data_IF_339817459385
#
_entry.id   IF_339817459385
#
_cell.length_a   1.000
_cell.length_b   1.000
_cell.length_c   1.000
_cell.angle_alpha   90.00
_cell.angle_beta   90.00
_cell.angle_gamma   90.00
#
_symmetry.space_group_name_H-M   'P 1'
#
loop_
_entity.id
_entity.type
_entity.pdbx_description
1 polymer ?
#
# COMPACT_ATOMS: atom_id res chain seq x y z
N UNK A 1 15.66 13.10 4.31
CA UNK A 1 15.25 12.20 3.07
C UNK A 1 14.28 11.60 3.34
N UNK A 2 13.55 10.61 2.56
CA UNK A 2 12.11 10.46 2.18
C UNK A 2 12.57 9.05 1.18
N UNK A 3 11.16 8.25 1.82
CA UNK A 3 11.21 7.04 1.58
C UNK A 3 9.56 7.20 0.74
N UNK A 4 9.49 6.32 -0.09
CA UNK A 4 7.88 5.90 -0.87
C UNK A 4 7.53 4.42 -1.00
N UNK A 5 6.12 4.17 -0.53
CA UNK A 5 5.37 3.13 -0.34
C UNK A 5 4.78 2.64 -1.47
N UNK A 6 4.84 1.70 -2.00
CA UNK A 6 3.74 1.05 -2.91
C UNK A 6 3.31 -0.33 -2.46
N UNK A 7 2.11 0.23 -2.12
CA UNK A 7 1.32 -1.00 -1.15
C UNK A 7 0.48 -1.88 -2.04
N UNK A 8 0.77 -3.27 -2.25
CA UNK A 8 0.24 -4.22 -2.81
C UNK A 8 -0.49 -3.99 -4.63
N UNK A 9 0.08 -3.06 -5.03
CA UNK A 9 0.28 -3.09 -6.75
C UNK A 9 1.35 -4.58 -7.51
N UNK A 10 0.39 -5.65 -7.08
CA UNK A 10 0.31 -6.42 -7.87
C UNK A 10 -0.91 -7.42 -8.32
N UNK A 11 -0.51 -8.32 -9.56
CA UNK A 11 -1.58 -9.01 -10.23
C UNK A 11 -2.47 -9.16 -9.70
N UNK A 12 -2.83 -9.97 -8.13
CA UNK A 12 -3.77 -10.32 -7.98
C UNK A 12 -4.92 -9.21 -7.81
N UNK A 13 -4.66 -7.93 -7.60
CA UNK A 13 -5.58 -6.91 -6.95
C UNK A 13 -5.39 -5.91 -8.48
N UNK A 14 -4.43 -5.95 -9.05
CA UNK A 14 -4.03 -5.20 -10.26
C UNK A 14 -4.66 -5.52 -11.94
N UNK A 15 -4.50 -6.94 -12.03
CA UNK A 15 -4.99 -7.60 -13.34
C UNK A 15 -6.41 -8.85 -13.66
N UNK A 16 -5.88 -9.87 -12.27
CA UNK A 16 -6.23 -10.93 -12.31
C UNK A 16 -6.23 -11.70 -10.93
N UNK A 17 -6.91 -12.11 -10.01
CA UNK A 17 -7.30 -12.59 -8.81
C UNK A 17 -8.45 -12.82 -8.40
N UNK A 18 -8.71 -13.25 -7.40
CA UNK A 18 -10.23 -13.21 -6.49
C UNK A 18 -10.19 -11.72 -6.06
N UNK A 19 -9.63 -11.10 -5.94
CA UNK A 19 -9.30 -9.77 -5.22
C UNK A 19 -9.35 -8.53 -6.32
N UNK A 20 -9.38 -9.07 -7.49
CA UNK A 20 -9.17 -8.05 -8.74
C UNK A 20 -10.33 -6.87 -8.96
N UNK A 21 -9.46 -5.90 -9.00
CA UNK A 21 -10.58 -4.74 -8.77
C UNK A 21 -10.22 -3.86 -10.45
N UNK A 22 -11.00 -3.15 -10.96
CA UNK A 22 -10.38 -2.32 -12.06
C UNK A 22 -10.80 -0.82 -11.16
N UNK A 23 -10.71 -0.40 -10.28
CA UNK A 23 -10.79 0.71 -9.63
C UNK A 23 -9.26 0.62 -9.24
N UNK A 24 -8.86 -0.41 -9.03
CA UNK A 24 -7.31 -0.96 -8.47
C UNK A 24 -6.19 -0.64 -9.62
N UNK A 25 -6.67 -1.49 -10.84
CA UNK A 25 -6.04 -1.59 -11.78
C UNK A 25 -5.79 0.23 -12.67
N UNK A 26 -6.69 1.06 -12.60
CA UNK A 26 -7.24 2.05 -13.43
C UNK A 26 -5.68 3.20 -12.30
N UNK A 27 -5.34 2.94 -11.29
CA UNK A 27 -4.07 3.65 -10.75
C UNK A 27 -2.97 2.97 -10.82
N UNK A 28 -2.71 1.95 -11.63
CA UNK A 28 -1.41 1.97 -12.56
C UNK A 28 -0.71 2.88 -13.21
N UNK A 29 -1.19 3.51 -14.51
CA UNK A 29 -0.89 4.58 -14.94
C UNK A 29 -0.59 5.84 -14.20
N UNK A 30 -1.44 6.27 -13.29
CA UNK A 30 -1.20 7.21 -12.55
C UNK A 30 0.34 6.94 -11.50
N UNK A 31 0.47 6.01 -10.80
CA UNK A 31 1.59 5.80 -10.42
C UNK A 31 2.57 5.72 -11.10
N UNK A 32 2.30 4.87 -11.72
CA UNK A 32 3.36 4.60 -12.87
C UNK A 32 4.45 6.26 -13.39
N UNK A 33 3.80 7.13 -13.59
CA UNK A 33 4.13 8.93 -13.98
C UNK A 33 4.43 9.46 -12.58
N UNK A 34 3.90 8.78 -11.35
CA UNK A 34 4.89 9.79 -10.63
C UNK A 34 5.63 8.94 -10.00
N UNK A 35 5.92 7.43 -10.28
CA UNK A 35 7.31 6.75 -9.72
C UNK A 35 8.58 7.21 -10.60
N UNK A 36 8.49 7.85 -12.03
CA UNK A 36 9.24 8.31 -12.73
C UNK A 36 9.49 9.53 -12.89
N UNK A 37 9.15 10.20 -12.04
CA UNK A 37 9.96 11.66 -11.73
C UNK A 37 10.42 11.46 -10.13
N UNK A 38 10.19 10.42 -9.43
CA UNK A 38 10.83 10.36 -8.17
C UNK A 38 11.96 8.94 -8.09
N UNK A 39 11.98 8.18 -8.85
CA UNK A 39 12.80 6.75 -8.70
C UNK A 39 14.62 7.28 -8.81
N UNK A 40 14.91 8.64 -9.24
CA UNK A 40 16.31 8.67 -8.81
C UNK A 40 16.66 9.13 -8.31
N UNK A 41 16.06 9.63 -7.00
CA UNK A 41 16.08 10.82 -5.72
C UNK A 41 15.57 10.15 -4.76
N UNK A 42 14.53 8.81 -4.47
CA UNK A 42 14.21 8.37 -3.62
C UNK A 42 14.17 6.97 -3.39
N UNK A 43 14.21 6.53 -2.16
CA UNK A 43 14.34 5.21 -1.98
C UNK A 43 13.03 4.53 -2.29
N UNK A 44 12.72 3.56 -3.11
CA UNK A 44 11.19 2.85 -3.11
C UNK A 44 10.90 1.65 -2.67
N UNK A 45 10.18 1.39 -1.79
CA UNK A 45 10.03 0.03 -1.38
C UNK A 45 8.45 -0.22 -2.13
N UNK A 46 8.25 -1.79 -2.73
CA UNK A 46 6.96 -2.28 -2.87
C UNK A 46 6.40 -3.44 -1.46
N UNK A 47 5.61 -3.10 -0.68
CA UNK A 47 5.08 -3.76 0.05
C UNK A 47 3.78 -4.52 -0.31
N UNK A 48 4.13 -6.06 -0.80
CA UNK A 48 3.11 -6.71 -1.51
C UNK A 48 3.03 -8.14 -0.76
N UNK A 49 1.01 -8.52 -0.77
CA UNK A 49 1.00 -9.69 0.04
C UNK A 49 1.87 -10.63 -1.29
N UNK A 50 1.87 -11.13 -0.12
CA UNK A 50 2.46 -12.84 -0.64
C UNK A 50 2.53 -14.30 0.87
N UNK A 51 0.78 -14.42 0.62
CA UNK A 51 0.21 -15.55 1.35
C UNK A 51 1.07 -16.46 1.49
N UNK A 52 0.63 -17.93 2.49
CA UNK A 52 0.41 -18.75 2.46
C UNK A 52 -1.02 -19.36 2.72
N UNK A 53 -1.15 -20.82 2.11
CA UNK A 53 -2.33 -21.28 2.15
C UNK A 53 -3.15 -21.51 3.19
N UNK A 54 -2.44 -21.73 4.67
CA UNK A 54 -2.63 -21.55 5.88
C UNK A 54 -2.58 -20.62 6.46
N UNK A 55 -2.12 -19.24 5.97
CA UNK A 55 -1.99 -17.52 6.47
C UNK A 55 -3.61 -17.63 7.51
N UNK A 56 -3.89 -17.32 8.59
CA UNK A 56 -5.37 -16.80 9.22
C UNK A 56 -6.06 -16.05 8.40
N UNK A 57 -5.25 -14.77 8.01
CA UNK A 57 -6.14 -13.84 7.16
C UNK A 57 -7.38 -14.39 6.21
N UNK A 58 -6.67 -15.88 5.62
CA UNK A 58 -7.33 -16.53 4.22
C UNK A 58 -8.44 -17.26 5.29
N UNK A 59 -9.01 -16.73 6.40
CA UNK A 59 -10.47 -16.85 6.75
C UNK A 59 -11.23 -15.78 6.64
N UNK A 60 -10.75 -14.96 6.48
CA UNK A 60 -11.66 -13.67 6.20
C UNK A 60 -11.64 -12.84 4.84
N UNK A 61 -10.93 -13.63 3.82
CA UNK A 61 -10.33 -12.96 2.27
C UNK A 61 -10.68 -14.71 1.64
N UNK A 62 -10.98 -14.49 0.46
CA UNK A 62 -10.74 -15.80 -0.30
C UNK A 62 -9.16 -15.95 -0.64
N UNK A 63 -8.79 -16.78 -1.36
CA UNK A 63 -6.98 -17.19 -1.52
C UNK A 63 -7.16 -16.36 -2.51
N UNK A 64 -5.70 -15.46 -2.05
CA UNK A 64 -5.02 -14.90 -2.84
C UNK A 64 -3.47 -14.56 -2.77
N UNK A 65 -2.68 -14.00 -3.74
CA UNK A 65 -1.78 -13.59 -3.96
C UNK A 65 -0.57 -14.73 -3.04
N UNK A 66 -0.84 -15.96 -3.51
CA UNK A 66 0.15 -17.23 -2.93
C UNK A 66 1.68 -17.07 -3.18
N UNK A 67 2.41 -16.92 -2.26
CA UNK A 67 3.74 -16.65 -2.54
C UNK A 67 4.27 -17.43 -3.57
N UNK A 68 5.11 -16.95 -4.12
CA UNK A 68 5.76 -17.31 -5.65
C UNK A 68 4.91 -17.40 -6.88
N UNK A 69 3.44 -17.35 -6.71
CA UNK A 69 1.99 -17.37 -7.95
C UNK A 69 2.76 -16.18 -8.27
N UNK A 70 1.59 -16.11 -9.84
CA UNK A 70 2.20 -14.98 -10.93
C UNK A 70 1.05 -13.70 -9.76
N UNK A 71 0.46 -13.84 -9.19
CA UNK A 71 -0.58 -13.06 -8.45
C UNK A 71 -0.13 -12.07 -7.24
N UNK A 72 1.19 -12.64 -6.86
CA UNK A 72 1.99 -12.29 -5.86
C UNK A 72 3.24 -11.15 -6.49
N UNK A 73 3.24 -11.29 -8.13
CA UNK A 73 4.43 -10.83 -8.27
C UNK A 73 4.24 -9.28 -8.77
N UNK A 74 4.60 -8.30 -8.56
CA UNK A 74 4.29 -6.44 -9.22
C UNK A 74 4.14 -6.48 -10.44
N UNK A 75 2.80 -5.59 -10.62
CA UNK A 75 2.42 -5.36 -12.40
C UNK A 75 3.41 -4.99 -12.94
N UNK A 76 3.73 -5.29 -14.38
CA UNK A 76 4.82 -5.54 -15.35
C UNK A 76 4.94 -4.23 -15.22
N UNK A 77 4.14 -2.64 -15.92
CA UNK A 77 3.98 -1.56 -15.67
C UNK A 77 5.09 -0.68 -14.50
N UNK A 78 4.77 -1.75 -13.38
CA UNK A 78 6.18 -0.50 -12.12
C UNK A 78 6.98 -1.81 -12.40
N UNK A 79 7.47 -3.16 -12.27
CA UNK A 79 8.66 -3.63 -12.37
C UNK A 79 9.83 -3.14 -12.16
N UNK A 80 10.00 -1.81 -12.97
CA UNK A 80 11.15 -1.36 -13.51
C UNK A 80 11.41 -0.74 -12.07
N UNK A 81 10.40 -0.18 -11.26
CA UNK A 81 11.05 0.61 -9.98
C UNK A 81 10.85 -0.57 -8.94
N UNK A 82 10.29 -1.38 -8.55
CA UNK A 82 10.20 -2.64 -8.04
C UNK A 82 11.66 -3.36 -7.34
N UNK A 83 12.62 -2.08 -7.05
CA UNK A 83 14.02 -2.68 -6.27
C UNK A 83 14.33 -3.00 -4.71
N UNK A 84 13.73 -2.60 -4.21
CA UNK A 84 13.28 -3.05 -2.76
C UNK A 84 11.82 -3.63 -2.72
N UNK A 85 11.40 -4.86 -2.54
CA UNK A 85 10.20 -5.95 -2.17
C UNK A 85 10.07 -6.35 -0.78
N UNK A 86 9.39 -6.11 -0.24
CA UNK A 86 9.07 -6.90 1.44
C UNK A 86 8.06 -7.67 0.84
N UNK A 87 7.89 -8.64 1.13
CA UNK A 87 6.62 -9.55 1.25
C UNK A 87 5.32 -9.36 2.55
N UNK A 88 4.87 -9.26 2.53
CA UNK A 88 3.66 -9.38 3.27
C UNK A 88 2.70 -10.16 3.91
N UNK A 89 2.06 -10.93 5.01
CA UNK A 89 0.98 -12.24 5.04
C UNK A 89 0.33 -11.41 6.16
N UNK A 90 -0.23 -10.09 5.68
CA UNK A 90 -1.07 -9.79 6.85
C UNK A 90 -1.81 -7.90 5.90
N UNK A 91 -2.94 -7.48 5.93
CA UNK A 91 -3.02 -6.30 5.42
C UNK A 91 -2.36 -5.30 6.00
N UNK A 92 -1.68 -5.40 7.07
CA UNK A 92 -1.28 -4.05 7.78
C UNK A 92 0.53 -4.02 7.57
N UNK A 93 0.82 -3.90 6.62
CA UNK A 93 2.59 -3.39 5.92
C UNK A 93 3.39 -3.55 7.27
N UNK A 94 2.92 -2.91 8.23
CA UNK A 94 4.18 -2.35 9.32
C UNK A 94 5.01 -3.12 9.96
N UNK A 95 4.05 -4.49 10.24
CA UNK A 95 4.46 -6.04 10.78
C UNK A 95 5.69 -5.98 10.10
N UNK A 96 6.13 -6.35 8.71
CA UNK A 96 6.91 -7.07 7.72
C UNK A 96 8.24 -5.93 7.59
N UNK A 97 7.48 -4.64 8.17
CA UNK A 97 8.55 -3.76 7.84
C UNK A 97 9.78 -3.80 8.76
N UNK A 98 11.34 -3.45 8.57
CA UNK A 98 12.43 -3.46 9.52
C UNK A 98 12.44 -2.13 10.44
N UNK A 99 12.57 -2.01 11.48
CA UNK A 99 12.49 -0.71 12.23
C UNK A 99 13.86 0.27 11.53
N UNK A 100 15.06 -0.15 11.20
CA UNK A 100 16.01 0.22 10.56
C UNK A 100 15.52 1.09 9.42
N UNK A 101 14.43 0.84 8.63
CA UNK A 101 14.41 0.71 7.06
C UNK A 101 13.37 2.08 7.91
N UNK A 102 12.41 2.56 8.90
CA UNK A 102 12.22 3.86 9.36
C UNK A 102 12.91 5.06 10.05
N UNK A 103 13.80 4.67 10.33
CA UNK A 103 15.05 5.15 10.95
C UNK A 103 15.67 5.88 10.13
N UNK A 104 16.01 5.44 8.73
CA UNK A 104 16.50 6.44 7.44
C UNK A 104 16.01 7.81 7.49
N UNK A 105 14.68 7.58 7.47
CA UNK A 105 14.13 8.51 6.58
C UNK A 105 13.16 9.79 7.42
N UNK A 106 12.95 10.60 6.80
CA UNK A 106 12.17 12.08 7.94
C UNK A 106 10.76 12.24 7.29
N UNK A 107 10.58 11.28 6.07
CA UNK A 107 9.14 11.64 5.79
C UNK A 107 8.48 10.35 4.42
N UNK A 108 7.71 10.05 4.73
CA UNK A 108 7.30 8.44 3.86
C UNK A 108 5.85 8.77 3.10
N UNK A 109 5.95 8.71 2.02
CA UNK A 109 5.00 8.80 1.14
C UNK A 109 4.18 7.49 0.53
N UNK A 110 3.32 7.18 1.02
CA UNK A 110 2.34 6.04 0.77
C UNK A 110 1.41 6.30 -0.57
N UNK A 111 1.25 5.13 -1.54
CA UNK A 111 0.32 4.91 -2.50
C UNK A 111 0.11 3.57 -2.75
N UNK A 112 -0.91 2.94 -3.70
CA UNK A 112 -1.33 1.60 -4.01
C UNK A 112 -2.53 1.33 -3.53
N UNK A 113 -2.90 0.36 -2.98
CA UNK A 113 -4.16 -0.16 -2.51
C UNK A 113 -4.22 -1.46 -0.83
N UNK A 114 -5.15 -1.51 -0.74
CA UNK A 114 -6.53 -0.86 -0.60
C UNK A 114 -6.36 0.65 0.05
N UNK A 115 -7.51 1.48 0.02
CA UNK A 115 -7.38 2.90 0.42
C UNK A 115 -7.63 3.03 2.04
N UNK A 116 -8.83 1.90 2.31
CA UNK A 116 -9.34 1.79 3.61
C UNK A 116 -9.10 0.13 4.29
N UNK A 117 -8.10 -0.75 3.83
CA UNK A 117 -7.62 -1.69 4.59
C UNK A 117 -6.14 -1.89 4.38
N UNK A 118 -5.18 -1.86 3.45
CA UNK A 118 -3.76 -2.03 3.77
C UNK A 118 -3.49 -0.18 3.78
N UNK A 119 -3.65 0.51 2.82
CA UNK A 119 -3.31 1.93 3.11
C UNK A 119 -3.81 2.18 4.62
N UNK A 120 -4.61 2.44 4.73
CA UNK A 120 -5.47 2.76 6.16
C UNK A 120 -4.81 2.27 7.55
N UNK A 121 -4.57 1.00 7.46
CA UNK A 121 -4.50 0.43 8.50
C UNK A 121 -2.35 0.65 8.70
N UNK A 122 -2.04 0.47 7.34
CA UNK A 122 -0.45 0.91 7.40
C UNK A 122 -0.06 2.25 7.95
N UNK A 123 -0.57 3.46 7.14
CA UNK A 123 -0.59 4.93 7.67
C UNK A 123 -0.80 5.37 8.93
N UNK A 124 -1.65 4.61 9.80
CA UNK A 124 -2.05 5.39 10.82
C UNK A 124 -1.36 5.02 11.67
N UNK A 125 -1.14 3.14 11.82
CA UNK A 125 0.23 2.42 12.53
C UNK A 125 1.61 3.04 12.74
N UNK A 126 2.13 3.67 11.01
CA UNK A 126 2.91 4.21 11.13
C UNK A 126 3.24 5.52 11.53
N UNK A 127 1.87 6.60 11.75
CA UNK A 127 1.84 7.72 12.34
C UNK A 127 1.99 7.43 13.63
N UNK A 128 1.07 6.25 13.92
CA UNK A 128 1.16 6.03 15.82
C UNK A 128 2.22 5.80 16.49
N UNK A 129 3.39 5.09 15.54
CA UNK A 129 4.34 4.51 16.09
C UNK A 129 5.39 5.21 16.36
N UNK A 130 5.46 6.53 15.19
CA UNK A 130 6.47 7.47 15.58
C UNK A 130 5.75 8.63 16.46
N UNK A 131 4.32 8.67 16.93
CA UNK A 131 3.76 9.78 17.97
C UNK A 131 4.58 8.84 19.56
N UNK A 132 4.49 7.60 19.43
CA UNK A 132 5.29 6.70 20.51
C UNK A 132 6.70 7.25 20.70
N UNK A 133 6.83 7.08 19.34
CA UNK A 133 8.32 7.79 19.54
C UNK A 133 8.66 8.82 19.76
N UNK A 134 7.88 9.78 20.06
CA UNK A 134 8.07 11.58 19.88
C UNK A 134 8.58 12.39 19.40
N UNK A 135 8.62 10.96 17.97
CA UNK A 135 9.23 11.74 16.80
C UNK A 135 8.17 12.18 15.21
N UNK A 136 8.66 13.79 15.24
CA UNK A 136 7.71 14.27 14.01
C UNK A 136 8.51 13.82 12.87
N UNK A 137 7.61 13.07 11.99
CA UNK A 137 7.73 12.43 10.97
C UNK A 137 6.79 13.24 9.94
N UNK A 138 6.97 13.31 9.10
CA UNK A 138 5.63 13.37 8.03
C UNK A 138 5.91 12.31 7.38
N UNK A 139 4.06 12.00 7.26
CA UNK A 139 3.54 10.62 6.53
C UNK A 139 2.50 11.70 5.36
N UNK A 140 2.41 11.17 4.34
CA UNK A 140 1.55 11.69 3.53
C UNK A 140 1.05 10.75 2.40
N UNK A 141 -0.05 10.91 2.51
CA UNK A 141 -1.03 9.93 1.20
C UNK A 141 -1.58 10.53 0.12
N UNK A 142 -1.30 10.35 -1.14
CA UNK A 142 -1.69 10.71 -2.43
C UNK A 142 -3.16 10.48 -2.97
N UNK A 143 -4.45 11.27 -2.56
CA UNK A 143 -5.62 10.27 -2.86
C UNK A 143 -6.15 9.92 -3.83
N UNK A 144 -5.32 10.63 -5.26
CA UNK A 144 -5.06 9.97 -6.52
C UNK A 144 -4.55 8.95 -7.03
N UNK A 145 -3.60 8.53 -6.17
CA UNK A 145 -2.34 7.33 -6.65
C UNK A 145 -2.88 6.08 -5.71
N UNK A 146 -4.24 6.06 -4.57
CA UNK A 146 -4.41 5.25 -3.68
C UNK A 146 -6.12 5.08 -4.69
N UNK A 147 -6.48 3.68 -4.65
CA UNK A 147 -7.58 3.10 -4.66
C UNK A 147 -8.04 1.73 -3.81
N UNK A 148 -9.76 1.75 -3.75
CA UNK A 148 -10.33 0.05 -3.25
C UNK A 148 -11.24 -0.05 -4.32
N UNK A 149 -11.50 -1.23 -4.20
CA UNK A 149 -12.56 -1.87 -4.86
C UNK A 149 -14.05 -1.40 -4.42
N UNK A 150 -15.08 -2.08 -5.54
CA UNK A 150 -16.41 -1.49 -5.47
C UNK A 150 -17.27 -2.87 -5.50
N UNK A 151 -18.35 -3.13 -4.56
CA UNK A 151 -18.68 -4.31 -4.46
C UNK A 151 -20.36 -3.85 -3.99
N UNK A 152 -21.71 -4.42 -3.97
CA UNK A 152 -22.66 -4.64 -3.49
C UNK A 152 -22.79 -3.28 -2.24
N UNK A 153 -21.98 -3.95 -1.05
CA UNK A 153 -22.25 -3.64 0.48
C UNK A 153 -20.95 -2.84 0.94
N UNK A 154 -19.94 -2.38 -0.35
CA UNK A 154 -18.51 -1.64 -0.42
C UNK A 154 -18.63 -0.39 -1.31
N UNK A 155 -19.19 0.76 -1.19
CA UNK A 155 -18.98 1.55 -2.79
C UNK A 155 -17.26 2.01 -1.87
N UNK A 156 -17.39 1.98 -3.07
CA UNK A 156 -15.60 2.30 -3.20
C UNK A 156 -14.86 3.92 -2.76
N UNK A 157 -16.41 4.49 -3.76
CA UNK A 157 -16.07 5.94 -3.22
C UNK A 157 -16.30 6.39 -1.93
N UNK A 158 -17.00 6.08 -1.05
CA UNK A 158 -17.46 6.17 0.43
C UNK A 158 -16.39 5.73 1.21
N UNK A 159 -15.95 4.74 1.11
CA UNK A 159 -14.92 4.31 1.77
C UNK A 159 -13.44 4.73 1.92
N UNK A 160 -13.50 4.71 -0.20
CA UNK A 160 -11.51 5.65 0.24
C UNK A 160 -12.21 7.06 0.90
N UNK A 161 -13.28 7.97 0.92
CA UNK A 161 -13.15 9.21 1.29
C UNK A 161 -13.43 9.10 2.75
N UNK A 162 -13.86 7.91 3.41
CA UNK A 162 -13.72 7.56 5.14
C UNK A 162 -12.54 7.53 5.31
N UNK A 163 -11.82 6.39 4.64
CA UNK A 163 -10.49 6.29 4.68
C UNK A 163 -9.34 7.18 4.98
N UNK A 164 -9.56 8.59 3.64
CA UNK A 164 -9.01 9.42 3.22
C UNK A 164 -9.09 10.33 5.06
N UNK A 165 -10.56 10.51 5.40
CA UNK A 165 -11.11 11.63 6.65
C UNK A 165 -10.58 10.67 8.09
N UNK A 166 -10.47 9.67 7.99
CA UNK A 166 -9.71 8.84 9.49
C UNK A 166 -7.97 9.30 9.47
N UNK A 167 -7.05 8.98 8.22
CA UNK A 167 -6.40 9.27 8.17
C UNK A 167 -5.67 10.99 8.12
N UNK A 168 -6.61 11.46 7.65
CA UNK A 168 -6.58 13.38 8.06
C UNK A 168 -6.16 13.19 9.66
N UNK A 169 -7.35 13.02 10.37
CA UNK A 169 -7.79 13.43 11.79
C UNK A 169 -6.69 12.47 12.47
N UNK A 170 -5.76 11.87 11.75
CA UNK A 170 -4.82 10.98 12.63
C UNK A 170 -3.63 11.77 12.44
N UNK A 171 -3.58 12.79 11.80
CA UNK A 171 -2.58 14.01 11.48
C UNK A 171 -1.66 13.46 10.26
N UNK A 172 -1.69 12.97 9.27
CA UNK A 172 -1.35 12.29 8.25
C UNK A 172 -1.89 13.03 6.79
N UNK A 173 -1.04 13.54 6.05
CA UNK A 173 -1.10 14.70 5.16
C UNK A 173 -1.96 14.00 3.59
N UNK A 174 -3.23 14.29 3.24
CA UNK A 174 -3.85 14.17 2.16
C UNK A 174 -3.43 14.95 1.33
N UNK A 175 -2.82 14.73 0.01
CA UNK A 175 -2.33 15.49 -1.27
C UNK A 175 -3.35 15.06 -2.50
#
# INVERSE_FOLDING_TARGET
MKAIFVVDMVNGFCKKGALYSCNIESIIVPIKNFLETQYKDNDIYFLNDAHSSDDIEMQSYPIHCLKNSKESQVVDELKKYAKNIIEKNSTNSFFALKKEILSKYDSFEIIGCCSDICILQFAITLKTYFNHLKQNKEIIVFKNLIATFNIPNHNSQEYHDFALNLMANAGIKIK
#
